data_IF_359976066327
#
_entry.id   IF_359976066327
#
_cell.length_a   1.000
_cell.length_b   1.000
_cell.length_c   1.000
_cell.angle_alpha   90.00
_cell.angle_beta   90.00
_cell.angle_gamma   90.00
#
_symmetry.space_group_name_H-M   'P 1'
#
loop_
_entity.id
_entity.type
_entity.pdbx_description
1 polymer ?
#
# COMPACT_ATOMS: atom_id res chain seq x y z
N UNK A 1 -13.90 1.55 9.96
CA UNK A 1 -15.08 1.15 9.07
C UNK A 1 -15.56 -0.61 8.36
N UNK A 2 -15.77 -1.31 9.52
CA UNK A 2 -15.47 -2.36 9.74
C UNK A 2 -16.87 -3.28 10.36
N UNK A 3 -18.03 -2.32 10.99
CA UNK A 3 -18.92 -2.38 11.49
C UNK A 3 -19.55 -3.53 10.31
N UNK A 4 -20.17 -4.60 10.70
CA UNK A 4 -20.78 -5.73 9.70
C UNK A 4 -20.15 -5.87 8.49
N UNK A 5 -18.98 -5.39 8.53
CA UNK A 5 -18.27 -5.99 7.06
C UNK A 5 -16.90 -6.90 7.17
N UNK A 6 -16.95 -7.74 6.64
CA UNK A 6 -15.27 -8.28 6.42
C UNK A 6 -13.98 -7.15 6.41
N UNK A 7 -12.98 -7.76 6.73
CA UNK A 7 -11.95 -7.02 6.88
C UNK A 7 -11.22 -6.59 5.79
N UNK A 8 -10.50 -5.27 5.30
CA UNK A 8 -10.80 -4.80 4.09
C UNK A 8 -9.26 -5.29 3.47
N UNK A 9 -8.58 -6.33 4.19
CA UNK A 9 -7.68 -7.17 3.84
C UNK A 9 -7.93 -8.49 2.73
N UNK A 10 -9.29 -8.44 3.42
CA UNK A 10 -9.89 -9.86 2.63
C UNK A 10 -11.31 -9.54 1.36
N UNK A 11 -11.35 -8.37 1.92
CA UNK A 11 -12.73 -8.16 0.97
C UNK A 11 -12.11 -6.35 0.48
N UNK A 12 -12.16 -6.12 -0.69
CA UNK A 12 -11.85 -5.03 -1.19
C UNK A 12 -12.79 -3.63 -1.61
N UNK A 13 -13.80 -3.67 -0.72
CA UNK A 13 -15.44 -2.95 -0.68
C UNK A 13 -14.52 -1.84 -0.61
N UNK A 14 -15.07 -1.52 0.73
CA UNK A 14 -14.66 -0.61 1.52
C UNK A 14 -13.25 0.38 1.07
N UNK A 15 -12.37 -0.11 0.39
CA UNK A 15 -11.31 0.51 -0.01
C UNK A 15 -11.80 1.00 -1.32
N UNK A 16 -12.43 0.35 -2.94
CA UNK A 16 -12.82 0.51 -3.10
C UNK A 16 -13.85 2.02 -3.35
N UNK A 17 -14.74 1.67 -2.14
CA UNK A 17 -15.63 3.13 -1.60
C UNK A 17 -14.74 4.01 -1.56
N UNK A 18 -14.12 3.97 -0.98
CA UNK A 18 -12.74 4.98 -0.47
C UNK A 18 -11.86 5.88 -1.44
N UNK A 19 -11.72 4.96 -2.19
CA UNK A 19 -11.19 5.18 -3.22
C UNK A 19 -11.61 6.55 -3.87
N UNK A 20 -13.18 6.21 -4.51
CA UNK A 20 -13.90 7.00 -5.21
C UNK A 20 -14.66 7.86 -4.60
N UNK A 21 -14.78 8.23 -2.85
CA UNK A 21 -15.14 9.11 -1.93
C UNK A 21 -13.76 10.20 -2.08
N UNK A 22 -12.06 9.62 -1.70
CA UNK A 22 -11.28 10.49 -2.04
C UNK A 22 -11.00 11.20 -3.47
N UNK A 23 -11.72 11.10 -4.41
CA UNK A 23 -11.49 10.91 -5.78
C UNK A 23 -12.30 12.28 -5.89
N UNK A 24 -12.90 12.42 -5.54
CA UNK A 24 -14.29 13.46 -5.19
C UNK A 24 -13.69 14.55 -4.90
N UNK A 25 -13.23 14.23 -3.66
CA UNK A 25 -12.39 15.38 -2.92
C UNK A 25 -11.40 16.54 -3.59
N UNK A 26 -11.40 17.54 -3.67
CA UNK A 26 -10.94 18.20 -5.24
C UNK A 26 -9.58 18.90 -3.52
N UNK A 27 -9.76 18.68 -2.58
CA UNK A 27 -8.39 18.97 -1.57
C UNK A 27 -7.13 17.57 -1.41
N UNK A 28 -7.90 16.41 -1.96
CA UNK A 28 -7.20 15.08 -2.55
C UNK A 28 -6.33 15.40 -3.62
N UNK A 29 -5.04 15.44 -3.75
CA UNK A 29 -3.94 15.81 -4.43
C UNK A 29 -3.25 13.87 -4.75
N UNK A 30 -3.15 13.37 -3.68
CA UNK A 30 -2.61 11.83 -3.31
C UNK A 30 -3.18 10.82 -2.79
N UNK A 31 -3.36 9.68 -2.95
CA UNK A 31 -3.99 8.49 -2.39
C UNK A 31 -2.72 7.48 -2.12
N UNK A 32 -2.43 7.31 -0.88
CA UNK A 32 -1.57 6.53 -0.34
C UNK A 32 -1.99 5.09 0.20
N UNK A 33 -1.77 3.89 -0.28
CA UNK A 33 -2.33 2.81 -0.04
C UNK A 33 -1.23 1.18 0.13
N UNK A 34 -1.71 0.49 0.56
CA UNK A 34 -0.60 -0.72 0.60
C UNK A 34 -1.72 -2.18 0.03
N UNK A 35 -0.80 -3.03 -0.73
CA UNK A 35 -1.64 -4.50 -0.99
C UNK A 35 -0.63 -5.28 -0.07
N UNK A 36 -1.75 -6.13 0.90
CA UNK A 36 -1.05 -6.88 1.78
C UNK A 36 -1.35 -8.16 0.84
N UNK A 37 -0.25 -9.18 0.87
CA UNK A 37 -0.42 -10.62 0.39
C UNK A 37 -0.39 -11.58 1.34
N UNK A 38 -0.81 -12.66 0.65
CA UNK A 38 -0.41 -13.74 2.09
C UNK A 38 -1.79 -14.23 2.27
N UNK A 39 -1.51 -15.59 3.25
CA UNK A 39 -3.22 -16.24 3.25
C UNK A 39 -3.94 -15.74 4.38
N UNK A 40 -5.13 -15.79 3.84
CA UNK A 40 -5.97 -15.02 4.43
C UNK A 40 -6.35 -13.12 3.91
N UNK A 41 -5.58 -13.07 3.28
CA UNK A 41 -5.55 -12.06 2.11
C UNK A 41 -6.78 -12.13 0.74
N UNK A 42 -6.91 -11.07 0.16
CA UNK A 42 -7.57 -11.33 -1.19
C UNK A 42 -7.22 -12.15 -2.11
N UNK A 43 -7.51 -12.77 -2.86
CA UNK A 43 -6.68 -13.47 -3.82
C UNK A 43 -6.66 -12.74 -4.91
N UNK A 44 -6.68 -11.34 -5.14
CA UNK A 44 -6.48 -10.75 -6.69
C UNK A 44 -6.54 -9.14 -6.09
N UNK A 45 -6.12 -8.75 -4.97
CA UNK A 45 -6.34 -7.02 -4.44
C UNK A 45 -5.90 -6.30 -5.89
N UNK A 46 -5.46 -6.22 -5.98
CA UNK A 46 -5.04 -5.34 -7.33
C UNK A 46 -5.86 -5.46 -8.30
N UNK A 47 -6.22 -6.68 -9.09
CA UNK A 47 -7.24 -6.76 -9.95
C UNK A 47 -8.44 -6.02 -9.15
N UNK A 48 -9.06 -6.31 -8.02
CA UNK A 48 -10.09 -5.92 -7.30
C UNK A 48 -9.97 -4.08 -7.57
N UNK A 49 -8.53 -3.33 -6.79
CA UNK A 49 -8.65 -2.00 -7.01
C UNK A 49 -8.57 -1.58 -8.13
N UNK A 50 -7.55 -2.26 -9.50
CA UNK A 50 -6.92 -1.11 -10.67
C UNK A 50 -8.20 -0.57 -11.27
N UNK A 51 -9.52 -1.33 -11.30
CA UNK A 51 -10.71 -0.29 -11.79
C UNK A 51 -11.08 1.03 -11.42
N UNK A 52 -11.60 0.96 -9.93
CA UNK A 52 -11.56 2.05 -9.18
C UNK A 52 -10.69 3.04 -9.38
N UNK A 53 -9.42 2.82 -9.28
CA UNK A 53 -8.06 4.09 -9.53
C UNK A 53 -8.01 4.55 -10.50
N UNK A 54 -8.19 3.57 -11.79
CA UNK A 54 -9.04 4.55 -13.04
C UNK A 54 -9.90 4.95 -13.43
N UNK A 55 -10.85 5.17 -12.83
CA UNK A 55 -11.91 5.65 -12.81
C UNK A 55 -11.66 6.85 -11.87
N UNK A 56 -10.97 6.94 -10.49
CA UNK A 56 -10.75 7.50 -10.07
C UNK A 56 -10.06 9.03 -10.48
N UNK A 57 -9.12 8.69 -11.29
CA UNK A 57 -8.32 9.13 -12.01
C UNK A 57 -8.77 10.10 -13.28
N UNK A 58 -9.66 9.46 -14.39
CA UNK A 58 -10.33 10.09 -14.80
C UNK A 58 -11.06 10.90 -14.32
N UNK A 59 -11.67 10.95 -13.00
CA UNK A 59 -12.72 12.09 -13.00
C UNK A 59 -11.96 13.47 -11.85
N UNK A 60 -10.48 12.96 -11.40
CA UNK A 60 -9.79 13.81 -11.49
C UNK A 60 -9.39 15.12 -12.36
N UNK A 61 -8.95 14.27 -13.51
CA UNK A 61 -8.75 14.95 -15.31
C UNK A 61 -9.57 15.62 -15.89
N UNK A 62 -11.25 15.27 -15.52
CA UNK A 62 -12.11 15.99 -16.47
C UNK A 62 -12.36 17.13 -15.34
N UNK A 63 -11.82 16.89 -14.00
CA UNK A 63 -12.12 18.18 -13.34
C UNK A 63 -10.67 19.30 -13.28
N UNK A 64 -9.61 19.14 -14.07
CA UNK A 64 -8.52 19.86 -14.42
C UNK A 64 -7.78 19.78 -13.11
N UNK A 65 -7.87 18.02 -12.80
CA UNK A 65 -6.76 18.08 -11.43
C UNK A 65 -5.95 17.08 -11.57
N UNK A 66 -4.81 16.59 -11.28
CA UNK A 66 -3.96 15.67 -11.06
C UNK A 66 -3.96 14.83 -9.92
N UNK A 67 -4.22 13.67 -9.83
CA UNK A 67 -4.36 12.41 -8.87
C UNK A 67 -3.94 11.11 -9.05
N UNK A 68 -2.72 11.49 -8.02
CA UNK A 68 -1.62 10.56 -8.12
C UNK A 68 -2.27 9.70 -6.69
N UNK A 69 -1.54 7.93 -7.41
CA UNK A 69 -1.61 6.55 -6.50
C UNK A 69 -0.38 6.39 -6.25
N UNK A 70 0.02 6.46 -4.65
CA UNK A 70 1.48 5.69 -4.39
C UNK A 70 1.05 4.62 -3.64
N UNK A 71 1.60 3.64 -3.21
CA UNK A 71 1.35 2.10 -3.08
C UNK A 71 2.47 1.74 -2.66
N UNK A 72 2.44 0.58 -1.97
CA UNK A 72 3.64 -0.55 -1.07
C UNK A 72 2.61 -1.49 -1.50
N UNK A 73 3.51 -2.70 -1.86
CA UNK A 73 3.06 -4.27 -1.59
C UNK A 73 4.11 -4.95 -0.28
N UNK A 74 3.28 -5.76 0.68
CA UNK A 74 3.49 -6.27 1.64
C UNK A 74 3.30 -7.72 1.80
N UNK A 75 4.05 -8.22 1.19
CA UNK A 75 4.35 -9.88 1.53
C UNK A 75 5.39 -10.07 0.36
N UNK A 76 6.02 -11.92 0.03
CA UNK A 76 6.75 -12.68 -0.22
C UNK A 76 6.59 -13.01 -1.40
N UNK A 77 7.40 -13.11 -2.44
CA UNK A 77 7.68 -13.86 -3.50
C UNK A 77 6.93 -15.21 -3.75
N UNK A 78 6.95 -16.08 -2.43
CA UNK A 78 5.94 -17.15 -2.29
C UNK A 78 4.86 -17.23 -1.57
N UNK A 79 4.28 -15.93 -1.62
CA UNK A 79 2.69 -15.79 -1.67
C UNK A 79 1.65 -16.64 -2.76
N UNK A 80 0.26 -16.71 -2.65
CA UNK A 80 -0.38 -17.26 -3.60
C UNK A 80 -0.58 -16.25 -4.49
N UNK A 81 -0.86 -14.89 -4.33
CA UNK A 81 -0.99 -13.82 -5.28
C UNK A 81 -0.26 -13.46 -5.96
N UNK A 82 1.67 -13.70 -5.86
CA UNK A 82 2.60 -13.33 -6.40
C UNK A 82 3.06 -12.24 -6.74
N UNK A 83 4.05 -11.56 -5.49
CA UNK A 83 4.90 -10.75 -5.18
C UNK A 83 4.89 -9.64 -6.27
N UNK A 84 5.69 -10.40 -7.24
CA UNK A 84 6.33 -9.67 -8.55
C UNK A 84 5.29 -9.07 -9.42
N UNK A 85 4.15 -10.01 -9.47
CA UNK A 85 2.93 -9.40 -10.91
C UNK A 85 2.13 -8.70 -9.82
N UNK A 86 1.90 -8.59 -9.01
CA UNK A 86 1.13 -7.44 -8.06
C UNK A 86 1.88 -5.73 -8.43
N UNK A 87 3.16 -6.09 -8.05
CA UNK A 87 4.07 -5.02 -7.90
C UNK A 87 4.10 -4.35 -9.53
N UNK A 88 4.05 -5.21 -10.63
CA UNK A 88 4.27 -5.06 -11.93
C UNK A 88 2.86 -4.16 -12.63
N UNK A 89 1.83 -5.15 -12.43
CA UNK A 89 0.33 -4.77 -12.97
C UNK A 89 -0.08 -3.42 -12.17
N UNK A 90 0.35 -3.11 -10.79
CA UNK A 90 0.24 -1.76 -10.16
C UNK A 90 0.93 -0.91 -10.66
N UNK A 91 2.17 -1.06 -11.60
CA UNK A 91 3.10 0.21 -11.92
C UNK A 91 2.30 0.17 -13.23
N UNK A 92 1.88 -0.90 -14.17
CA UNK A 92 1.17 -0.92 -15.73
C UNK A 92 0.07 -0.05 -15.36
N UNK A 93 -0.69 -0.12 -14.55
CA UNK A 93 -1.84 0.95 -13.71
C UNK A 93 -1.56 2.52 -13.64
N UNK A 94 0.21 2.65 -13.82
CA UNK A 94 -0.25 4.36 -12.91
C UNK A 94 -0.13 4.62 -11.90
N UNK A 95 0.43 3.36 -11.06
CA UNK A 95 0.37 3.45 -9.14
C UNK A 95 1.76 3.41 -9.05
N UNK A 96 2.22 4.91 -8.35
CA UNK A 96 4.41 4.41 -7.87
C UNK A 96 3.92 3.79 -7.03
N UNK A 97 4.74 2.87 -7.17
CA UNK A 97 5.01 1.46 -6.17
C UNK A 97 6.30 1.94 -5.45
N UNK A 98 6.56 1.84 -4.27
CA UNK A 98 7.24 1.94 -3.34
C UNK A 98 8.07 0.64 -2.67
N UNK A 99 9.69 0.82 -2.45
CA UNK A 99 10.02 -0.30 -1.74
C UNK A 99 9.54 -0.59 -0.47
N UNK A 100 9.38 0.25 0.22
CA UNK A 100 8.62 0.59 1.98
C UNK A 100 7.60 1.32 1.82
N UNK A 101 7.02 0.91 3.07
CA UNK A 101 5.99 2.03 3.64
C UNK A 101 6.58 3.72 4.02
N UNK A 102 8.06 3.66 4.09
CA UNK A 102 8.79 5.15 4.66
C UNK A 102 9.27 5.27 3.19
N UNK A 103 9.33 4.56 2.19
CA UNK A 103 9.47 5.68 1.09
C UNK A 103 8.50 5.97 0.53
N UNK A 104 7.19 5.25 0.87
CA UNK A 104 6.16 5.60 -0.01
C UNK A 104 5.83 6.90 0.54
N UNK A 105 5.63 6.87 1.99
CA UNK A 105 5.57 8.46 2.60
C UNK A 105 5.93 9.81 2.14
N UNK A 106 7.18 8.94 1.81
CA UNK A 106 8.48 10.10 1.30
C UNK A 106 8.62 10.70 0.19
N UNK A 107 7.96 9.60 -0.54
CA UNK A 107 7.41 9.99 -2.10
C UNK A 107 6.10 11.00 -2.61
N UNK A 108 5.10 10.62 -1.25
CA UNK A 108 3.71 11.10 -1.24
C UNK A 108 4.35 13.03 -1.03
N UNK A 109 5.21 12.87 -0.17
CA UNK A 109 5.67 14.46 0.55
C UNK A 109 6.23 15.17 -0.38
N UNK A 110 7.35 14.19 -1.24
CA UNK A 110 8.04 14.88 -2.33
C UNK A 110 6.84 15.32 -3.77
N UNK A 111 5.86 14.53 -3.96
CA UNK A 111 4.67 14.95 -4.41
C UNK A 111 4.42 16.28 -4.51
N UNK A 112 3.88 16.45 -3.06
CA UNK A 112 3.51 17.51 -2.56
C UNK A 112 4.39 19.23 -2.55
N UNK A 113 5.64 18.46 -2.87
CA UNK A 113 7.03 19.37 -2.77
C UNK A 113 7.26 19.57 -1.06
N UNK A 114 7.27 18.88 -0.32
CA UNK A 114 7.79 18.35 0.72
C UNK A 114 8.84 17.04 1.20
N UNK A 115 10.35 17.34 0.74
CA UNK A 115 11.33 16.89 1.33
C UNK A 115 11.53 16.47 2.72
N UNK A 116 11.46 14.98 3.19
CA UNK A 116 11.98 14.38 4.32
C UNK A 116 13.15 13.63 4.16
N UNK A 117 14.40 13.38 5.00
CA UNK A 117 15.08 12.43 5.59
C UNK A 117 14.63 12.30 7.23
N UNK A 118 15.10 11.09 7.28
CA UNK A 118 15.24 10.40 8.40
C UNK A 118 17.02 9.87 8.61
N UNK A 119 17.16 11.13 10.24
CA UNK A 119 18.55 10.14 9.88
C UNK A 119 18.79 9.03 10.24
N UNK A 120 19.99 8.38 10.09
CA UNK A 120 20.27 7.47 10.96
C UNK A 120 20.43 7.05 12.12
N UNK A 121 19.67 6.32 12.54
CA UNK A 121 19.40 5.30 13.71
C UNK A 121 20.72 4.82 14.56
N UNK A 122 21.04 5.72 15.22
CA UNK A 122 22.37 4.57 16.28
C UNK A 122 22.12 3.42 16.65
N UNK A 123 22.66 2.23 15.85
CA UNK A 123 22.98 0.80 16.13
C UNK A 123 23.82 0.76 17.67
N UNK A 124 23.16 0.95 18.58
CA UNK A 124 23.22 0.53 20.01
C UNK A 124 23.48 -1.35 19.81
N UNK A 125 24.98 -1.81 20.11
CA UNK A 125 25.00 -3.05 20.40
C UNK A 125 24.13 -3.88 21.91
N UNK A 126 22.95 -4.60 21.64
CA UNK A 126 22.62 -5.21 22.70
C UNK A 126 23.66 -5.74 23.96
N UNK A 127 23.91 -5.55 24.87
CA UNK A 127 24.38 -5.86 26.13
C UNK A 127 23.49 -6.41 26.89
N UNK A 128 22.65 -6.78 27.41
CA UNK A 128 21.45 -6.76 28.10
C UNK A 128 21.74 -8.90 28.29
N UNK A 129 21.46 -9.23 29.45
CA UNK A 129 21.63 -10.76 29.08
C UNK A 129 20.51 -11.74 27.96
N UNK A 130 20.78 -12.33 27.43
CA UNK A 130 20.02 -13.20 26.46
C UNK A 130 19.73 -14.58 27.46
N UNK A 131 18.16 -14.52 26.60
CA UNK A 131 17.76 -15.71 27.04
C UNK A 131 17.64 -17.33 25.86
N UNK A 132 17.65 -18.53 26.30
CA UNK A 132 17.78 -19.18 25.10
C UNK A 132 16.55 -19.15 25.16
N UNK A 133 15.72 -18.65 23.69
CA UNK A 133 14.52 -19.54 23.01
C UNK A 133 14.40 -20.74 22.41
N UNK A 134 13.17 -21.44 22.95
CA UNK A 134 13.05 -22.67 22.25
C UNK A 134 13.25 -22.74 20.70
N UNK A 135 13.85 -23.99 20.94
CA UNK A 135 13.68 -24.28 18.69
C UNK A 135 12.22 -24.34 18.12
N UNK A 136 12.20 -23.69 17.06
CA UNK A 136 11.32 -24.04 16.59
C UNK A 136 10.83 -25.83 16.70
N UNK A 137 9.37 -25.96 16.77
CA UNK A 137 9.39 -27.34 16.50
C UNK A 137 9.04 -28.03 15.33
N UNK A 138 9.52 -28.97 15.17
CA UNK A 138 9.54 -29.81 13.45
C UNK A 138 7.66 -29.45 13.24
N UNK A 139 7.02 -28.84 12.07
CA UNK A 139 5.81 -29.50 11.75
C UNK A 139 6.18 -30.01 10.38
#
# INVERSE_FOLDING_TARGET
YTQGRPHPMIDPDVRIEKIREYAQDEKTGIILFDVVLGYGAHEDMVGALLPAIEEARATAKEAGRDLYFVATVCGTTKDPQNYQSSVDRLKEGGVLVAESNAKAVQLALLLKGIEISEDDKEVVAYNGPTVDVPKPGEK
#
